data_IF_228145684529
#
_entry.id   IF_228145684529
#
_cell.length_a   1.000
_cell.length_b   1.000
_cell.length_c   1.000
_cell.angle_alpha   90.00
_cell.angle_beta   90.00
_cell.angle_gamma   90.00
#
_symmetry.space_group_name_H-M   'P 1'
#
loop_
_entity.id
_entity.type
_entity.pdbx_description
1 polymer ?
#
# COMPACT_ATOMS: atom_id res chain seq x y z
N UNK A 1 -46.67 -7.65 -30.09
CA UNK A 1 -47.64 -8.32 -28.39
C UNK A 1 -46.43 -7.79 -27.60
N UNK A 2 -47.05 -6.98 -26.68
CA UNK A 2 -46.40 -6.85 -25.61
C UNK A 2 -46.48 -7.74 -24.18
N UNK A 3 -45.38 -7.46 -23.50
CA UNK A 3 -45.00 -8.48 -22.13
C UNK A 3 -45.94 -8.07 -20.72
N UNK A 4 -47.03 -8.51 -20.26
CA UNK A 4 -47.54 -7.70 -18.88
C UNK A 4 -46.75 -7.59 -17.78
N UNK A 5 -47.63 -6.08 -17.54
CA UNK A 5 -46.78 -5.25 -16.52
C UNK A 5 -46.48 -6.30 -14.72
N UNK A 6 -46.12 -6.73 -14.52
CA UNK A 6 -45.93 -7.55 -13.09
C UNK A 6 -45.85 -6.38 -12.02
N UNK A 7 -47.62 -6.71 -11.12
CA UNK A 7 -47.23 -5.10 -10.00
C UNK A 7 -47.06 -6.32 -8.72
N UNK A 8 -45.85 -5.67 -8.19
CA UNK A 8 -45.28 -6.01 -6.93
C UNK A 8 -45.94 -5.21 -5.77
N UNK A 9 -46.82 -6.13 -4.96
CA UNK A 9 -46.91 -5.19 -4.05
C UNK A 9 -46.21 -5.49 -2.86
N UNK A 10 -45.58 -4.21 -1.74
CA UNK A 10 -44.58 -4.68 -0.55
C UNK A 10 -45.48 -5.12 0.39
N UNK A 11 -45.07 -6.68 1.18
CA UNK A 11 -45.03 -6.96 2.34
C UNK A 11 -44.45 -6.06 2.94
N UNK A 12 -44.99 -5.46 4.10
CA UNK A 12 -44.50 -4.68 5.05
C UNK A 12 -44.29 -5.65 6.43
N UNK A 13 -42.87 -6.10 6.80
CA UNK A 13 -42.57 -6.69 7.69
C UNK A 13 -42.61 -5.88 8.90
N UNK A 14 -43.70 -6.20 9.91
CA UNK A 14 -43.02 -5.03 11.11
C UNK A 14 -42.23 -6.28 12.18
N UNK A 15 -41.17 -5.91 11.60
CA UNK A 15 -40.37 -7.15 12.98
C UNK A 15 -40.02 -6.05 14.04
N UNK A 16 -40.24 -6.60 15.15
CA UNK A 16 -40.06 -5.93 16.57
C UNK A 16 -38.24 -5.29 16.68
N UNK A 17 -37.82 -4.36 16.50
CA UNK A 17 -36.61 -4.01 17.31
C UNK A 17 -36.37 -4.96 18.48
N UNK A 18 -35.67 -5.72 18.23
CA UNK A 18 -34.59 -6.25 19.53
C UNK A 18 -33.51 -5.28 19.12
N UNK A 19 -32.92 -4.28 19.62
CA UNK A 19 -32.15 -3.36 20.17
C UNK A 19 -30.53 -4.08 21.06
N UNK A 20 -30.18 -5.08 20.21
CA UNK A 20 -28.93 -5.94 20.80
C UNK A 20 -27.95 -4.39 21.04
N UNK A 21 -27.72 -3.87 22.19
CA UNK A 21 -27.12 -3.32 22.58
C UNK A 21 -25.52 -3.78 22.85
N UNK A 22 -24.97 -4.42 21.91
CA UNK A 22 -23.55 -4.82 21.80
C UNK A 22 -23.11 -3.79 22.36
N UNK A 23 -22.14 -3.79 23.84
CA UNK A 23 -21.44 -3.39 24.48
C UNK A 23 -20.17 -3.78 23.84
N UNK A 24 -19.67 -2.20 22.84
CA UNK A 24 -18.53 -1.77 22.14
C UNK A 24 -17.57 -2.00 23.46
N UNK A 25 -17.03 -2.88 24.19
CA UNK A 25 -16.13 -3.03 25.22
C UNK A 25 -15.05 -2.31 24.11
N UNK A 26 -14.63 -0.56 25.23
CA UNK A 26 -13.74 -0.20 24.06
C UNK A 26 -11.94 -1.36 24.27
N UNK A 27 -11.96 -1.72 23.29
CA UNK A 27 -10.60 -2.23 23.36
C UNK A 27 -9.45 -1.39 23.51
N UNK A 28 -8.67 -1.25 23.67
CA UNK A 28 -7.78 -0.10 24.51
C UNK A 28 -7.25 0.24 22.57
N UNK A 29 -6.99 0.85 21.81
CA UNK A 29 -6.22 1.22 20.68
C UNK A 29 -5.08 1.47 20.92
N UNK A 30 -4.72 0.21 20.14
CA UNK A 30 -3.24 0.09 20.10
C UNK A 30 -2.23 1.03 18.97
N UNK A 31 -2.20 2.21 19.61
CA UNK A 31 -0.85 3.03 19.03
C UNK A 31 0.09 2.61 18.15
N UNK A 32 0.11 3.19 16.84
CA UNK A 32 1.45 2.86 16.01
C UNK A 32 2.66 3.21 16.66
N UNK A 33 3.81 2.79 16.75
CA UNK A 33 4.93 2.95 17.42
C UNK A 33 5.84 4.06 16.58
N UNK A 34 5.27 4.35 15.20
CA UNK A 34 5.67 5.33 14.31
C UNK A 34 5.04 5.47 13.37
N UNK A 35 4.98 6.80 12.33
CA UNK A 35 3.90 7.32 11.53
C UNK A 35 5.08 7.99 10.75
N UNK A 36 5.09 7.74 9.42
CA UNK A 36 5.70 8.49 8.53
C UNK A 36 4.25 8.61 6.90
N UNK A 37 5.13 9.80 6.49
CA UNK A 37 3.99 10.48 5.44
C UNK A 37 4.89 9.59 4.16
N UNK A 38 4.85 8.84 3.12
CA UNK A 38 5.45 8.02 2.67
C UNK A 38 5.23 8.18 1.20
N UNK A 39 5.83 8.49 0.32
CA UNK A 39 5.75 8.88 -1.08
C UNK A 39 6.31 7.61 -1.55
N UNK A 40 5.50 6.83 -2.42
CA UNK A 40 5.77 6.15 -3.39
C UNK A 40 5.95 6.42 -5.09
N UNK A 41 7.05 6.06 -5.67
CA UNK A 41 6.96 6.27 -6.99
C UNK A 41 8.01 5.41 -7.94
N UNK A 42 7.37 5.37 -8.78
CA UNK A 42 8.34 4.49 -10.24
C UNK A 42 9.53 4.67 -10.13
N UNK A 43 10.67 3.98 -10.37
CA UNK A 43 11.70 4.26 -10.41
C UNK A 43 12.30 4.40 -11.94
N UNK A 44 12.83 5.21 -11.93
CA UNK A 44 12.87 6.01 -13.58
C UNK A 44 14.13 5.60 -13.71
N UNK A 45 15.02 5.12 -14.99
CA UNK A 45 16.67 4.28 -15.20
C UNK A 45 17.07 5.42 -16.08
N UNK A 46 17.54 6.10 -16.67
CA UNK A 46 18.17 6.68 -17.67
C UNK A 46 18.63 8.45 -16.59
N UNK A 47 19.40 9.19 -17.78
CA UNK A 47 20.10 10.15 -17.49
C UNK A 47 19.00 11.36 -18.63
N UNK A 48 18.83 12.35 -18.17
CA UNK A 48 18.05 13.68 -18.67
C UNK A 48 16.97 13.04 -19.47
N UNK A 49 16.87 13.89 -20.49
CA UNK A 49 14.87 13.76 -21.30
C UNK A 49 14.64 12.18 -21.77
N UNK A 50 15.72 11.52 -21.57
CA UNK A 50 15.16 9.24 -21.91
C UNK A 50 15.23 8.59 -20.38
N UNK A 51 14.37 9.08 -19.99
CA UNK A 51 13.84 8.12 -18.47
C UNK A 51 13.28 6.93 -19.07
N UNK A 52 13.15 5.70 -18.66
CA UNK A 52 12.49 4.58 -19.02
C UNK A 52 12.11 4.29 -17.62
N UNK A 53 11.00 3.16 -17.40
CA UNK A 53 10.96 2.36 -16.14
C UNK A 53 12.14 1.11 -15.97
N UNK A 54 11.88 1.28 -14.63
CA UNK A 54 12.06 -0.01 -14.12
C UNK A 54 11.42 -1.12 -14.26
N UNK A 55 11.25 -2.43 -15.24
CA UNK A 55 10.36 -2.72 -15.42
C UNK A 55 10.78 -3.80 -16.26
N UNK A 56 10.40 -5.59 -15.99
CA UNK A 56 10.78 -6.51 -16.89
C UNK A 56 9.84 -6.49 -17.92
N UNK A 57 8.41 -6.02 -17.76
CA UNK A 57 7.56 -5.75 -19.21
C UNK A 57 7.20 -5.01 -19.96
N UNK A 58 7.61 -3.64 -19.79
CA UNK A 58 7.41 -2.24 -20.71
C UNK A 58 8.96 -1.99 -21.30
N UNK A 59 8.99 -2.50 -22.61
CA UNK A 59 9.95 -1.65 -23.30
C UNK A 59 10.40 -0.76 -23.13
N UNK A 60 11.97 -0.54 -24.04
CA UNK A 60 12.56 0.98 -23.47
C UNK A 60 11.68 1.86 -24.95
N UNK A 61 10.91 1.41 -25.73
CA UNK A 61 10.18 2.15 -26.79
C UNK A 61 8.41 2.03 -26.42
N UNK A 62 8.31 1.86 -25.50
CA UNK A 62 6.93 1.95 -24.60
C UNK A 62 6.70 3.14 -23.59
N UNK A 63 5.31 3.92 -24.19
CA UNK A 63 5.23 4.94 -23.16
C UNK A 63 4.59 4.65 -21.87
N UNK A 64 5.10 4.51 -20.79
CA UNK A 64 4.18 4.26 -19.34
C UNK A 64 3.92 5.64 -18.75
N UNK A 65 2.96 5.85 -18.14
CA UNK A 65 2.64 7.06 -16.92
C UNK A 65 3.31 6.51 -15.78
N UNK A 66 4.06 7.71 -15.63
CA UNK A 66 5.15 7.62 -14.23
C UNK A 66 3.83 7.53 -12.62
N UNK A 67 4.16 6.71 -12.19
CA UNK A 67 3.51 6.30 -10.87
C UNK A 67 3.82 7.26 -9.66
N UNK A 68 3.05 7.97 -9.26
CA UNK A 68 3.88 8.72 -7.76
C UNK A 68 2.24 8.46 -6.90
N UNK A 69 2.49 8.52 -6.03
CA UNK A 69 1.83 8.51 -4.61
C UNK A 69 1.98 8.90 -3.60
N UNK A 70 1.28 9.54 -2.45
CA UNK A 70 1.86 9.54 -1.07
C UNK A 70 0.44 8.53 -0.08
N UNK A 71 1.44 8.17 0.99
CA UNK A 71 0.53 7.42 2.17
C UNK A 71 1.25 7.91 3.22
N UNK A 72 0.18 6.83 4.03
CA UNK A 72 0.37 7.30 6.09
C UNK A 72 0.76 6.16 6.03
N UNK A 73 2.32 5.44 6.20
CA UNK A 73 2.81 4.58 6.76
C UNK A 73 2.79 4.30 8.33
N UNK A 74 2.76 3.21 8.77
CA UNK A 74 1.95 3.19 10.47
C UNK A 74 2.59 1.46 10.71
N UNK A 75 4.06 1.66 11.11
CA UNK A 75 4.62 1.11 12.28
C UNK A 75 4.21 0.12 13.39
N UNK A 76 3.93 -0.94 13.42
CA UNK A 76 3.89 -1.48 14.96
C UNK A 76 4.89 -2.47 15.59
N UNK A 77 5.58 -2.28 16.44
CA UNK A 77 6.77 -3.44 16.85
C UNK A 77 6.65 -4.48 17.92
N UNK A 78 6.93 -5.56 17.66
CA UNK A 78 6.65 -6.75 18.53
C UNK A 78 8.23 -7.18 18.80
N UNK A 79 9.29 -6.92 19.37
CA UNK A 79 10.59 -7.30 19.25
C UNK A 79 11.43 -6.75 17.94
N UNK A 80 11.34 -7.63 17.34
CA UNK A 80 12.08 -7.54 15.66
C UNK A 80 11.07 -7.31 14.50
N UNK A 81 9.86 -7.71 15.02
CA UNK A 81 9.02 -8.33 14.30
C UNK A 81 8.33 -6.80 14.18
N UNK A 82 7.74 -6.64 12.57
CA UNK A 82 6.88 -5.30 12.69
C UNK A 82 5.92 -5.63 11.65
N UNK A 83 4.50 -5.29 12.10
CA UNK A 83 3.42 -5.23 11.06
C UNK A 83 3.41 -3.52 10.37
N UNK A 84 3.13 -3.46 9.29
CA UNK A 84 2.75 -1.93 8.76
C UNK A 84 1.42 -2.35 7.88
N UNK A 85 1.07 -1.08 8.53
CA UNK A 85 -0.24 -0.52 8.34
C UNK A 85 -0.14 0.86 6.83
N UNK A 86 -1.20 0.76 6.10
CA UNK A 86 -0.58 2.24 5.42
C UNK A 86 -2.11 2.05 5.25
N UNK A 87 -2.48 4.10 5.66
CA UNK A 87 -3.41 4.47 6.04
C UNK A 87 -4.58 3.62 6.86
N UNK A 88 -4.29 2.76 7.85
CA UNK A 88 -4.68 2.79 9.17
C UNK A 88 -5.18 1.49 8.70
N UNK A 89 -4.59 0.55 7.80
CA UNK A 89 -5.16 -0.72 7.16
C UNK A 89 -4.27 -1.51 7.10
N UNK A 90 -3.95 -2.57 7.61
CA UNK A 90 -3.08 -3.91 7.33
C UNK A 90 -2.52 -4.11 6.08
N UNK A 91 -1.29 -3.82 5.59
CA UNK A 91 -0.92 -3.95 4.27
C UNK A 91 0.32 -5.34 4.46
N UNK A 92 1.05 -5.48 5.27
CA UNK A 92 2.05 -6.42 5.21
C UNK A 92 2.52 -6.29 6.61
N UNK A 93 3.60 -7.44 6.99
CA UNK A 93 4.55 -7.89 7.58
C UNK A 93 5.83 -7.84 7.51
N UNK A 94 6.63 -7.69 8.32
CA UNK A 94 8.41 -7.59 8.13
C UNK A 94 9.33 -7.97 9.36
N UNK A 95 10.11 -7.40 9.22
CA UNK A 95 11.39 -7.71 10.49
C UNK A 95 12.16 -6.46 10.45
N UNK A 96 12.96 -6.13 11.46
CA UNK A 96 13.47 -5.10 11.95
C UNK A 96 14.73 -4.83 11.97
N UNK A 97 16.07 -4.26 11.88
CA UNK A 97 17.50 -4.62 12.42
C UNK A 97 18.01 -3.27 12.23
N UNK A 98 18.04 -2.50 13.65
CA UNK A 98 18.53 -1.13 13.94
C UNK A 98 17.39 -0.57 12.97
N UNK A 99 17.87 0.25 11.86
CA UNK A 99 16.83 1.54 11.34
C UNK A 99 16.53 0.43 10.22
N UNK A 100 17.04 -0.19 9.78
CA UNK A 100 16.72 -1.00 8.33
C UNK A 100 15.19 -2.02 8.74
N UNK A 101 14.40 -1.49 7.56
CA UNK A 101 13.01 -2.36 7.89
C UNK A 101 12.94 -3.91 6.17
N UNK A 102 12.41 -4.42 6.37
CA UNK A 102 12.29 -5.56 5.03
C UNK A 102 10.76 -6.01 5.60
N UNK A 103 10.26 -5.90 4.54
CA UNK A 103 8.64 -6.29 5.09
C UNK A 103 8.12 -6.75 3.31
N UNK A 104 7.24 -7.57 3.77
CA UNK A 104 6.61 -8.37 2.36
C UNK A 104 4.56 -8.11 2.78
N UNK A 105 4.09 -7.44 1.44
CA UNK A 105 2.86 -7.36 1.87
C UNK A 105 1.66 -8.24 1.70
N UNK A 106 0.25 -8.74 2.07
CA UNK A 106 -0.34 -9.18 1.82
C UNK A 106 -1.29 -8.90 0.03
N UNK A 107 -1.57 -9.58 -0.23
CA UNK A 107 -2.06 -10.03 -2.03
C UNK A 107 -3.45 -8.84 -1.99
N UNK A 108 -3.10 -7.72 -2.53
CA UNK A 108 -4.44 -7.06 -2.99
C UNK A 108 -4.92 -7.14 -4.57
N UNK A 109 -6.61 -6.77 -4.52
CA UNK A 109 -6.68 -6.92 -5.89
C UNK A 109 -7.02 -5.38 -6.09
N UNK A 110 -6.36 -5.10 -7.11
CA UNK A 110 -6.85 -3.33 -8.10
C UNK A 110 -7.91 -3.15 -8.93
N UNK A 111 -9.14 -2.83 -8.86
CA UNK A 111 -10.13 -2.77 -10.18
C UNK A 111 -10.15 -1.45 -10.87
N UNK A 112 -9.86 -2.01 -12.00
CA UNK A 112 -9.81 -0.87 -12.88
C UNK A 112 -10.10 -1.23 -14.34
N UNK A 113 -10.02 -0.19 -15.17
CA UNK A 113 -11.22 -0.03 -16.51
C UNK A 113 -11.01 -0.82 -17.79
N UNK A 114 -9.61 -1.68 -17.35
CA UNK A 114 -9.09 -2.22 -18.45
C UNK A 114 -9.08 -4.06 -17.77
N UNK A 115 -9.64 -4.20 -16.30
CA UNK A 115 -9.30 -5.33 -16.08
C UNK A 115 -9.08 -5.15 -14.07
N UNK A 116 -9.51 -6.98 -14.05
CA UNK A 116 -8.44 -6.52 -12.47
C UNK A 116 -6.80 -7.28 -12.28
N UNK A 117 -5.91 -6.33 -11.57
CA UNK A 117 -4.78 -6.44 -11.58
C UNK A 117 -4.53 -7.36 -9.88
N UNK A 118 -3.76 -8.44 -9.84
CA UNK A 118 -3.84 -8.93 -8.28
C UNK A 118 -2.05 -8.24 -7.60
N UNK A 119 -1.88 -7.76 -6.95
CA UNK A 119 -0.55 -7.24 -6.66
C UNK A 119 -0.36 -7.61 -5.75
N UNK A 120 1.51 -7.52 -5.12
CA UNK A 120 2.03 -8.31 -4.19
C UNK A 120 3.63 -7.46 -3.80
N UNK A 121 3.75 -7.08 -2.76
CA UNK A 121 5.02 -6.09 -2.87
C UNK A 121 5.89 -6.63 -1.79
N UNK A 122 7.47 -6.72 -2.00
CA UNK A 122 8.22 -6.76 -1.20
C UNK A 122 8.89 -5.06 -1.07
N UNK A 123 8.78 -4.85 0.11
CA UNK A 123 9.82 -3.53 0.50
C UNK A 123 10.98 -4.19 1.51
N UNK A 124 11.72 -2.39 1.09
CA UNK A 124 13.17 -2.86 1.97
C UNK A 124 13.30 -1.42 2.16
N UNK A 125 13.27 -0.77 3.50
CA UNK A 125 13.72 0.19 3.31
C UNK A 125 14.62 0.97 4.83
N UNK A 126 15.10 2.42 4.88
CA UNK A 126 16.25 2.75 6.02
C UNK A 126 14.79 3.85 6.77
N UNK A 127 14.88 3.98 7.89
CA UNK A 127 14.24 4.55 8.56
C UNK A 127 14.28 5.65 9.69
N UNK A 128 14.05 6.64 9.94
CA UNK A 128 14.42 7.35 11.31
C UNK A 128 13.25 7.96 11.94
N UNK A 129 12.75 7.23 13.41
CA UNK A 129 12.25 8.04 14.05
C UNK A 129 12.22 9.12 15.12
N UNK A 130 11.18 9.86 15.41
CA UNK A 130 11.63 11.24 16.25
C UNK A 130 12.34 10.92 17.05
N UNK A 131 12.42 10.05 17.91
CA UNK A 131 13.94 9.52 18.70
C UNK A 131 15.21 9.99 18.40
N UNK A 132 15.26 10.00 16.87
CA UNK A 132 16.37 10.15 16.07
C UNK A 132 16.86 8.70 15.59
N UNK A 133 18.23 8.91 15.68
CA UNK A 133 19.22 7.16 14.43
C UNK A 133 19.72 7.91 13.32
N UNK A 134 20.41 6.95 12.93
CA UNK A 134 21.04 6.84 11.58
C UNK A 134 20.83 7.92 10.95
N UNK A 135 21.10 9.36 11.53
CA UNK A 135 21.29 10.46 11.23
C UNK A 135 21.90 10.90 9.88
N UNK A 136 22.90 10.06 9.40
CA UNK A 136 24.13 10.28 8.50
C UNK A 136 23.46 9.78 7.52
N UNK A 137 22.31 8.48 7.13
CA UNK A 137 22.31 8.14 6.36
C UNK A 137 21.09 8.40 5.43
N UNK A 138 20.55 10.00 5.93
CA UNK A 138 19.46 10.39 5.15
C UNK A 138 19.91 11.98 4.38
N UNK A 139 19.37 12.45 3.21
CA UNK A 139 19.05 13.87 3.05
C UNK A 139 18.15 15.14 3.89
N UNK A 140 18.96 15.95 4.00
CA UNK A 140 18.19 17.20 5.22
C UNK A 140 16.20 16.88 4.68
N UNK A 141 15.58 16.77 5.79
CA UNK A 141 14.09 16.64 5.53
C UNK A 141 13.36 15.42 4.94
N UNK A 142 14.50 14.37 5.06
CA UNK A 142 13.67 13.05 4.70
C UNK A 142 14.15 12.12 5.84
N UNK A 143 13.05 11.37 6.28
CA UNK A 143 13.24 10.13 7.51
C UNK A 143 13.13 9.12 7.24
N UNK A 144 13.01 8.77 5.65
CA UNK A 144 12.58 7.42 5.40
C UNK A 144 13.14 6.92 3.84
N UNK A 145 13.68 6.26 3.74
CA UNK A 145 14.45 5.82 2.33
C UNK A 145 14.41 4.51 1.93
N UNK A 146 13.48 4.18 0.45
CA UNK A 146 13.70 2.54 -0.12
C UNK A 146 13.06 2.37 -1.02
N UNK A 147 13.25 1.10 -0.92
CA UNK A 147 13.16 0.07 -2.66
C UNK A 147 11.89 -0.50 -2.45
N UNK A 148 10.67 -0.56 -3.65
CA UNK A 148 9.65 -1.57 -3.42
C UNK A 148 9.80 -2.17 -4.69
N UNK A 149 9.29 -3.62 -4.86
CA UNK A 149 9.14 -4.30 -6.11
C UNK A 149 7.72 -4.67 -5.83
N UNK A 150 6.62 -4.43 -6.99
CA UNK A 150 5.53 -4.57 -6.94
C UNK A 150 5.17 -5.60 -8.15
N UNK A 151 4.62 -6.69 -7.21
CA UNK A 151 4.72 -8.28 -8.52
C UNK A 151 3.01 -8.20 -8.91
N UNK A 152 3.09 -7.92 -10.21
CA UNK A 152 1.68 -9.25 -10.49
C UNK A 152 1.17 -10.25 -10.64
N UNK A 153 0.36 -11.47 -9.82
CA UNK A 153 0.46 -12.22 -9.10
C UNK A 153 -0.99 -12.93 -10.14
N UNK A 154 -1.98 -11.98 -10.26
CA UNK A 154 -2.58 -12.46 -11.71
C UNK A 154 -3.50 -11.03 -12.03
N UNK A 155 -3.72 -11.48 -13.44
CA UNK A 155 -4.29 -10.34 -13.92
C UNK A 155 -5.35 -10.64 -15.01
N UNK A 156 -6.37 -9.76 -15.33
CA UNK A 156 -7.18 -10.00 -16.16
C UNK A 156 -7.45 -8.84 -17.38
N UNK A 157 -6.06 -7.62 -16.63
CA UNK A 157 -6.04 -6.18 -17.44
C UNK A 157 -4.82 -6.35 -18.64
N UNK A 158 -5.05 -7.42 -19.98
CA UNK A 158 -3.95 -6.84 -21.62
C UNK A 158 -3.41 -6.50 -21.03
N UNK A 159 -3.00 -4.64 -20.86
CA UNK A 159 -1.92 -4.10 -20.32
C UNK A 159 -1.17 -4.20 -19.59
N UNK A 160 -1.64 -5.33 -18.85
CA UNK A 160 -0.47 -5.48 -17.48
C UNK A 160 -0.29 -7.36 -17.27
N UNK A 161 0.22 -7.82 -17.83
CA UNK A 161 0.83 -9.11 -17.54
C UNK A 161 1.09 -9.73 -16.56
N UNK A 162 0.81 -11.19 -16.39
CA UNK A 162 1.22 -11.89 -15.12
C UNK A 162 2.81 -12.11 -15.02
N UNK A 163 3.00 -11.86 -13.79
CA UNK A 163 4.65 -11.80 -13.61
C UNK A 163 5.24 -10.74 -13.97
N UNK A 164 4.76 -9.56 -13.92
CA UNK A 164 5.29 -8.17 -14.32
C UNK A 164 6.06 -7.94 -13.08
N UNK A 165 7.27 -7.15 -12.91
CA UNK A 165 7.77 -6.43 -11.96
C UNK A 165 7.88 -4.79 -12.03
N UNK A 166 7.54 -4.36 -10.94
CA UNK A 166 8.05 -2.58 -10.97
C UNK A 166 9.20 -2.03 -10.02
N UNK A 167 10.06 -1.80 -9.99
CA UNK A 167 10.77 -1.10 -9.35
C UNK A 167 10.22 0.03 -8.81
N UNK A 168 10.24 0.33 -7.58
CA UNK A 168 9.36 1.82 -6.96
C UNK A 168 10.57 2.69 -5.70
N UNK A 169 10.52 3.49 -5.59
CA UNK A 169 11.67 4.16 -4.76
C UNK A 169 10.48 5.06 -3.70
N UNK A 170 10.64 4.31 -2.07
CA UNK A 170 10.32 5.15 -1.25
C UNK A 170 11.07 6.18 -0.47
N UNK A 171 10.38 7.25 -0.40
CA UNK A 171 10.65 8.39 0.50
C UNK A 171 9.57 8.84 1.34
N UNK A 172 10.00 9.59 2.16
CA UNK A 172 9.25 9.71 3.23
C UNK A 172 9.56 10.78 4.59
N UNK A 173 8.82 11.47 5.11
CA UNK A 173 8.93 12.32 6.80
C UNK A 173 8.43 11.39 7.82
N UNK A 174 9.00 11.49 8.93
CA UNK A 174 8.20 11.44 10.31
C UNK A 174 7.37 12.64 10.57
N UNK A 175 6.38 11.83 10.60
CA UNK A 175 5.06 12.63 11.75
C UNK A 175 4.83 12.28 13.12
N UNK A 176 5.04 11.19 13.25
CA UNK A 176 5.40 10.67 14.95
C UNK A 176 5.36 9.74 15.38
N UNK A 177 6.19 9.66 16.69
CA UNK A 177 6.56 8.42 17.08
C UNK A 177 8.46 7.40 16.18
N UNK A 178 7.82 6.15 16.68
CA UNK A 178 9.52 6.57 15.84
C UNK A 178 10.50 6.22 16.91
#
# INVERSE_FOLDING_TARGET
>A
MRPPSLVVRPVVCFAPLLSFCVACGGGDEVLPDGVWDVTVASLLVGDGDQQSFSSDCISEDEVATVYSKSFKYELYYDGEAVLVEIDGQAFGDGTRAGCNLVYESAVWLDERAGGQVTWYVEGAATYRGVAGGCDNQFPDGVDWTGTEVAIVVDSTDESVPVGCTYDLVTSGTVVSGG
#
